data_IF_869327624282
#
_entry.id   IF_869327624282
#
_cell.length_a   1.000
_cell.length_b   1.000
_cell.length_c   1.000
_cell.angle_alpha   90.00
_cell.angle_beta   90.00
_cell.angle_gamma   90.00
#
_symmetry.space_group_name_H-M   'P 1'
#
loop_
_entity.id
_entity.type
_entity.pdbx_description
1 polymer ?
#
# COMPACT_ATOMS: atom_id res chain seq x y z
N UNK A 1 0.37 -18.28 -6.72
CA UNK A 1 0.93 -17.48 -7.79
C UNK A 1 2.93 -17.73 -7.81
N UNK A 2 2.62 -17.74 -9.05
CA UNK A 2 3.99 -16.99 -9.59
C UNK A 2 5.01 -16.64 -8.75
N UNK A 3 6.19 -16.86 -8.78
CA UNK A 3 7.31 -15.23 -8.20
C UNK A 3 7.36 -14.29 -9.14
N UNK A 4 7.12 -13.21 -8.30
CA UNK A 4 7.07 -11.65 -9.05
C UNK A 4 8.49 -11.56 -10.24
N UNK A 5 8.58 -11.11 -10.94
CA UNK A 5 9.40 -10.98 -12.02
C UNK A 5 10.30 -10.08 -11.71
N UNK A 6 11.15 -9.58 -12.45
CA UNK A 6 12.59 -8.75 -12.18
C UNK A 6 12.03 -7.56 -11.97
N UNK A 7 11.63 -6.89 -12.79
CA UNK A 7 11.00 -5.56 -12.99
C UNK A 7 10.12 -4.96 -12.34
N UNK A 8 9.00 -5.60 -11.94
CA UNK A 8 8.00 -5.66 -10.99
C UNK A 8 8.58 -5.81 -9.33
N UNK A 9 9.84 -6.40 -8.96
CA UNK A 9 10.42 -6.67 -8.26
C UNK A 9 11.27 -5.21 -7.64
N UNK A 10 11.85 -4.61 -8.40
CA UNK A 10 12.68 -3.26 -8.76
C UNK A 10 12.08 -2.40 -8.48
N UNK A 11 10.64 -2.01 -9.03
CA UNK A 11 9.89 -1.22 -8.93
C UNK A 11 9.09 -1.21 -7.24
N UNK A 12 8.85 -2.60 -7.17
CA UNK A 12 8.26 -2.48 -5.99
C UNK A 12 9.25 -2.31 -4.51
N UNK A 13 10.30 -2.63 -4.78
CA UNK A 13 12.07 -2.26 -3.82
C UNK A 13 12.48 -0.71 -3.64
N UNK A 14 11.75 0.43 -5.15
CA UNK A 14 11.59 1.52 -5.14
C UNK A 14 11.19 1.82 -3.83
N UNK A 15 9.95 1.59 -4.01
CA UNK A 15 8.10 2.10 -3.50
C UNK A 15 8.51 1.45 -2.08
N UNK A 16 8.74 0.63 -1.71
CA UNK A 16 9.25 0.22 -0.14
C UNK A 16 10.33 1.10 0.30
N UNK A 17 11.48 1.10 -0.28
CA UNK A 17 12.78 2.15 0.22
C UNK A 17 12.07 2.92 0.48
N UNK A 18 11.54 4.01 -0.12
CA UNK A 18 10.99 5.58 -0.04
C UNK A 18 10.36 5.12 1.15
N UNK A 19 9.04 4.76 1.40
CA UNK A 19 8.21 4.87 2.32
C UNK A 19 8.55 4.30 3.81
N UNK A 20 9.91 2.81 3.81
CA UNK A 20 10.47 3.09 4.50
C UNK A 20 11.69 3.87 5.22
N UNK A 21 12.24 4.79 4.09
CA UNK A 21 12.73 5.73 4.83
C UNK A 21 12.33 7.03 4.94
N UNK A 22 10.99 7.48 4.79
CA UNK A 22 10.09 7.89 5.47
C UNK A 22 9.72 7.72 6.85
N UNK A 23 9.15 6.23 7.15
CA UNK A 23 8.72 5.93 8.14
C UNK A 23 10.16 5.98 8.96
N UNK A 24 11.05 5.27 8.82
CA UNK A 24 12.51 5.55 9.97
C UNK A 24 12.70 6.80 10.22
N UNK A 25 12.73 8.15 9.53
CA UNK A 25 12.92 9.26 9.65
C UNK A 25 11.71 10.26 10.79
N UNK A 26 10.60 9.39 10.70
CA UNK A 26 9.50 10.58 10.97
C UNK A 26 9.14 9.42 12.34
N UNK A 27 9.32 8.26 12.62
CA UNK A 27 8.98 7.50 13.50
C UNK A 27 7.32 7.48 14.22
N UNK A 28 6.47 7.56 13.06
CA UNK A 28 4.90 7.67 13.14
C UNK A 28 4.18 6.50 13.57
N UNK A 29 5.34 5.37 12.48
CA UNK A 29 4.37 4.00 12.65
C UNK A 29 5.19 2.82 11.93
N UNK A 30 4.80 1.67 11.41
CA UNK A 30 5.83 1.16 10.77
C UNK A 30 5.34 0.57 9.15
N UNK A 31 6.20 0.29 8.96
CA UNK A 31 6.39 0.26 7.17
C UNK A 31 6.30 -1.19 7.59
N UNK A 32 5.65 -1.65 6.36
CA UNK A 32 5.91 -3.39 6.16
C UNK A 32 5.93 -3.85 4.36
N UNK A 33 6.67 -4.72 4.22
CA UNK A 33 6.80 -5.18 2.75
C UNK A 33 5.70 -5.91 2.07
N UNK A 34 5.94 -6.30 0.79
CA UNK A 34 4.81 -7.46 -0.14
C UNK A 34 4.71 -8.69 0.44
N UNK A 35 5.26 -9.37 1.10
CA UNK A 35 4.96 -10.64 2.00
C UNK A 35 4.13 -10.54 3.30
N UNK A 36 3.87 -9.23 3.91
CA UNK A 36 3.17 -9.15 5.25
C UNK A 36 1.32 -9.43 5.03
N UNK A 37 1.43 -10.15 5.59
CA UNK A 37 -0.87 -10.09 5.62
C UNK A 37 -0.89 -10.00 6.48
N UNK A 38 -2.05 -8.90 6.34
CA UNK A 38 -3.01 -8.48 7.31
C UNK A 38 -4.40 -9.37 7.12
N UNK A 39 -5.01 -9.56 8.46
CA UNK A 39 -6.62 -10.18 8.24
C UNK A 39 -7.08 -9.04 8.64
N UNK A 40 -8.15 -8.84 7.51
CA UNK A 40 -8.67 -7.81 7.20
C UNK A 40 -10.35 -7.99 8.17
N UNK A 41 -11.13 -7.02 8.87
CA UNK A 41 -12.13 -6.99 9.60
C UNK A 41 -13.29 -8.11 9.38
N UNK A 42 -13.38 -8.39 7.65
CA UNK A 42 -14.24 -9.27 6.82
C UNK A 42 -13.82 -10.48 6.65
N UNK A 43 -12.80 -10.94 7.93
CA UNK A 43 -12.07 -12.65 7.67
C UNK A 43 -11.39 -12.61 6.42
N UNK A 44 -10.74 -11.83 5.54
CA UNK A 44 -9.95 -12.14 4.25
C UNK A 44 -8.31 -11.75 4.43
N UNK A 45 -7.72 -12.53 4.19
CA UNK A 45 -6.23 -12.23 4.08
C UNK A 45 -5.67 -11.57 2.62
N UNK A 46 -5.04 -10.35 3.60
CA UNK A 46 -4.46 -9.18 2.13
C UNK A 46 -2.73 -9.11 2.52
N UNK A 47 -1.98 -8.82 1.54
CA UNK A 47 -0.90 -8.73 1.60
C UNK A 47 -0.47 -8.13 0.53
N UNK A 48 -0.06 -6.10 0.85
CA UNK A 48 -0.34 -5.11 -0.09
C UNK A 48 1.26 -5.06 -0.55
N UNK A 49 1.78 -4.71 -1.69
CA UNK A 49 3.07 -4.75 -2.35
C UNK A 49 4.08 -3.57 -1.09
N UNK A 50 3.24 -2.95 -0.52
CA UNK A 50 3.57 -1.76 0.07
C UNK A 50 2.86 -1.19 1.26
N UNK A 51 3.08 -1.38 2.74
CA UNK A 51 1.66 -1.15 3.84
C UNK A 51 2.47 -0.16 4.95
N UNK A 52 1.67 0.38 5.61
CA UNK A 52 2.10 1.16 6.97
C UNK A 52 1.03 1.33 7.59
N UNK A 53 1.06 1.34 8.97
CA UNK A 53 0.28 1.86 9.93
C UNK A 53 0.70 2.88 10.92
N UNK A 54 -0.19 3.41 11.65
CA UNK A 54 0.32 4.28 12.94
C UNK A 54 1.13 3.50 14.00
N UNK A 55 1.82 4.17 14.48
CA UNK A 55 2.75 3.54 15.41
C UNK A 55 1.26 3.16 16.79
N UNK A 56 0.66 3.78 17.28
CA UNK A 56 -0.48 3.52 18.22
C UNK A 56 -1.27 2.02 17.70
N UNK A 57 -1.86 2.28 16.61
CA UNK A 57 -2.10 0.74 16.33
C UNK A 57 -1.21 -0.67 16.39
N UNK A 58 -0.34 -0.18 16.04
CA UNK A 58 1.08 -1.25 16.36
C UNK A 58 0.85 -1.51 17.84
N UNK A 59 0.93 -0.36 18.73
CA UNK A 59 1.43 -0.97 19.99
C UNK A 59 0.35 -1.37 20.99
N UNK A 60 -0.82 -1.23 20.13
CA UNK A 60 -2.18 -2.12 21.00
C UNK A 60 -1.61 -3.29 20.81
N UNK A 61 -1.56 -3.82 19.52
CA UNK A 61 -0.99 -5.53 19.21
C UNK A 61 -0.14 -6.32 20.68
N UNK A 62 -0.96 -7.13 20.87
CA UNK A 62 -0.36 -8.29 22.03
C UNK A 62 1.37 -8.68 21.14
N UNK A 63 2.02 -9.24 21.63
CA UNK A 63 3.53 -9.80 21.12
C UNK A 63 3.36 -10.93 19.84
N UNK A 64 2.62 -11.60 20.30
CA UNK A 64 1.43 -13.00 19.37
C UNK A 64 0.93 -12.61 18.42
N UNK A 65 0.70 -11.24 18.55
CA UNK A 65 -0.21 -10.70 17.32
C UNK A 65 0.80 -9.60 16.26
N UNK A 66 1.63 -9.83 16.41
CA UNK A 66 2.81 -8.83 15.81
C UNK A 66 3.62 -10.24 15.22
N UNK A 67 3.66 -11.34 15.34
CA UNK A 67 4.65 -12.18 15.09
C UNK A 67 3.38 -13.16 14.01
N UNK A 68 2.30 -12.71 13.87
CA UNK A 68 1.22 -13.36 12.69
C UNK A 68 0.59 -12.32 11.78
N UNK A 69 -0.37 -12.65 10.73
CA UNK A 69 -0.89 -12.06 10.07
C UNK A 69 -1.95 -10.83 11.15
N UNK A 70 -1.16 -9.75 10.87
CA UNK A 70 -1.60 -8.42 11.96
C UNK A 70 -3.24 -8.41 11.70
N UNK A 71 -4.20 -8.35 12.61
CA UNK A 71 -5.10 -8.45 12.50
C UNK A 71 -6.30 -7.41 12.33
N UNK A 72 -5.47 -6.36 11.62
CA UNK A 72 -5.98 -5.48 11.20
C UNK A 72 -6.12 -4.88 9.70
N UNK A 73 -6.75 -3.56 9.30
CA UNK A 73 -6.87 -3.38 8.09
C UNK A 73 -5.42 -2.31 8.22
N UNK A 74 -4.32 -2.32 7.29
CA UNK A 74 -3.64 -0.74 7.22
C UNK A 74 -4.05 0.27 7.15
N UNK A 75 -3.69 1.25 7.65
CA UNK A 75 -4.03 2.66 7.34
C UNK A 75 -3.29 3.11 6.05
N UNK A 76 -2.29 2.65 5.31
CA UNK A 76 -1.90 3.16 3.75
C UNK A 76 -1.87 1.78 3.44
N UNK A 77 -1.53 1.40 2.05
CA UNK A 77 -1.63 0.31 1.38
C UNK A 77 -1.40 1.00 0.23
N UNK A 78 0.07 0.31 -1.11
CA UNK A 78 0.02 0.30 -2.12
C UNK A 78 0.36 -1.10 -2.88
N UNK A 79 -0.84 -1.09 -4.30
CA UNK A 79 -1.25 -2.15 -4.83
C UNK A 79 -0.46 -1.44 -6.37
N UNK A 80 1.08 -2.25 -6.76
CA UNK A 80 1.37 -2.50 -7.86
C UNK A 80 1.00 -3.18 -9.06
N UNK A 81 0.30 -2.98 -9.55
CA UNK A 81 -0.06 -3.70 -10.91
C UNK A 81 1.12 -4.64 -11.90
N UNK A 82 1.56 -6.04 -12.23
CA UNK A 82 2.29 -6.34 -12.48
C UNK A 82 1.32 -6.51 -14.12
N UNK A 83 2.77 -7.49 -15.31
CA UNK A 83 2.21 -7.66 -16.17
C UNK A 83 1.39 -8.71 -16.17
N UNK A 84 1.13 -9.66 -15.25
CA UNK A 84 0.48 -11.16 -15.18
C UNK A 84 -0.88 -10.49 -14.60
N UNK A 85 -0.77 -9.28 -13.93
CA UNK A 85 -2.25 -9.43 -12.72
C UNK A 85 -3.79 -8.53 -14.05
N UNK A 86 -4.70 -8.94 -13.61
CA UNK A 86 -6.07 -8.42 -13.89
C UNK A 86 -6.24 -6.98 -13.11
N UNK A 87 -6.37 -6.08 -14.13
CA UNK A 87 -6.39 -4.64 -13.37
C UNK A 87 -7.98 -4.41 -12.55
N UNK A 88 -8.64 -5.18 -13.11
CA UNK A 88 -9.98 -5.36 -12.51
C UNK A 88 -10.34 -5.97 -10.75
N UNK A 89 -9.55 -7.21 -10.81
CA UNK A 89 -8.93 -7.74 -9.74
C UNK A 89 -8.66 -7.17 -8.37
N UNK A 90 -7.48 -6.33 -9.23
CA UNK A 90 -6.93 -5.14 -8.19
C UNK A 90 -7.16 -4.12 -7.32
N UNK A 91 -8.21 -3.31 -8.35
CA UNK A 91 -9.24 -2.33 -7.83
C UNK A 91 -10.54 -3.08 -6.91
N UNK A 92 -10.40 -4.22 -7.32
CA UNK A 92 -11.47 -4.61 -6.26
C UNK A 92 -11.18 -5.29 -4.75
N UNK A 93 -9.52 -5.78 -4.85
CA UNK A 93 -8.78 -5.54 -3.70
C UNK A 93 -8.91 -4.21 -2.77
N UNK A 94 -8.52 -3.16 -3.80
CA UNK A 94 -8.54 -1.21 -3.31
C UNK A 94 -9.73 -1.34 -2.56
N UNK A 95 -11.01 -1.71 -3.35
CA UNK A 95 -12.20 -1.35 -2.93
C UNK A 95 -12.56 -2.37 -1.33
N UNK A 96 -11.71 -3.79 -1.51
CA UNK A 96 -12.11 -4.43 -0.27
C UNK A 96 -11.54 -3.61 0.95
N UNK A 97 -10.14 -3.15 0.63
CA UNK A 97 -9.05 -2.43 1.67
C UNK A 97 -10.03 -1.37 2.31
N UNK A 98 -10.89 -0.66 1.26
CA UNK A 98 -11.26 1.04 1.94
C UNK A 98 -12.49 0.20 2.56
N UNK A 99 -13.25 -0.79 2.47
CA UNK A 99 -14.47 -0.89 3.05
C UNK A 99 -14.17 -1.60 4.27
N UNK A 100 -12.81 -2.12 4.79
CA UNK A 100 -12.49 -2.70 5.46
C UNK A 100 -11.34 -1.19 7.05
N UNK A 101 -11.63 -0.30 6.57
CA UNK A 101 -11.18 0.90 6.98
C UNK A 101 -9.52 1.67 6.65
N UNK A 102 -9.24 1.25 5.30
CA UNK A 102 -8.00 1.74 4.81
C UNK A 102 -8.07 3.24 4.67
N UNK A 103 -6.82 3.94 5.02
CA UNK A 103 -6.83 5.36 5.18
C UNK A 103 -6.81 6.29 3.32
N UNK A 104 -5.76 5.63 2.91
CA UNK A 104 -5.27 5.72 1.50
C UNK A 104 -4.49 4.76 1.02
N UNK A 105 -5.03 4.62 -0.36
CA UNK A 105 -4.59 3.65 -1.25
C UNK A 105 -4.31 3.86 -2.36
N UNK A 106 -3.14 3.83 -3.17
CA UNK A 106 -3.00 3.76 -4.01
C UNK A 106 -2.61 2.69 -4.89
N UNK A 107 -3.08 2.64 -5.98
CA UNK A 107 -2.84 1.21 -7.13
C UNK A 107 -2.14 2.05 -8.83
N UNK A 108 -1.32 1.37 -8.23
CA UNK A 108 -0.33 1.88 -9.07
C UNK A 108 0.17 0.90 -10.58
N UNK A 109 -0.24 1.41 -11.75
CA UNK A 109 -0.25 0.52 -12.83
C UNK A 109 0.85 1.66 -13.93
N UNK A 110 2.00 0.93 -13.83
CA UNK A 110 3.42 1.25 -14.89
C UNK A 110 2.62 0.90 -16.61
N UNK A 111 2.46 -0.08 -16.71
CA UNK A 111 1.80 -0.11 -18.13
C UNK A 111 1.28 1.09 -18.74
N UNK A 112 -0.02 1.96 -17.96
CA UNK A 112 -1.07 2.74 -18.52
C UNK A 112 0.17 4.13 -18.09
N UNK A 113 0.78 3.98 -16.87
CA UNK A 113 1.52 5.21 -16.54
C UNK A 113 0.29 5.42 -15.70
N UNK A 114 -0.54 4.64 -14.88
CA UNK A 114 -1.76 5.39 -14.22
C UNK A 114 -1.65 5.12 -12.93
N UNK A 115 -1.86 6.18 -12.20
CA UNK A 115 -2.41 6.22 -10.50
C UNK A 115 -3.55 6.26 -10.42
N UNK A 116 -4.45 4.96 -9.14
CA UNK A 116 -5.68 5.43 -8.70
C UNK A 116 -5.45 5.86 -7.33
N UNK A 117 -6.63 6.99 -6.75
CA UNK A 117 -5.94 7.28 -5.29
C UNK A 117 -7.49 6.95 -4.60
N UNK A 118 -7.66 6.31 -3.67
CA UNK A 118 -8.42 5.45 -3.16
C UNK A 118 -8.83 6.66 -1.63
N UNK A 119 -9.48 7.11 -1.17
CA UNK A 119 -9.99 7.30 0.43
C UNK A 119 -11.38 6.85 0.35
N UNK A 120 -11.55 7.04 2.00
CA UNK A 120 -13.08 6.81 2.42
C UNK A 120 -13.93 7.61 2.11
N UNK A 121 -14.98 7.60 1.86
CA UNK A 121 -16.32 8.33 1.30
C UNK A 121 -15.89 9.39 0.20
N UNK A 122 -15.00 9.06 -0.98
CA UNK A 122 -14.52 9.94 -1.70
C UNK A 122 -14.95 9.28 -2.97
N UNK A 123 -15.34 9.42 -3.99
CA UNK A 123 -14.90 8.70 -5.47
C UNK A 123 -13.61 8.67 -5.56
N UNK A 124 -12.63 7.48 -6.82
CA UNK A 124 -11.74 7.12 -7.24
C UNK A 124 -11.07 8.48 -7.74
N UNK A 125 -9.73 8.86 -7.41
CA UNK A 125 -9.21 9.67 -8.24
C UNK A 125 -8.24 9.60 -9.33
N UNK A 126 -8.22 9.22 -10.71
CA UNK A 126 -7.67 8.83 -11.16
C UNK A 126 -6.32 10.10 -11.96
N UNK A 127 -5.51 9.49 -11.93
CA UNK A 127 -4.08 10.73 -12.16
C UNK A 127 -2.93 9.89 -13.34
N UNK A 128 -2.95 10.47 -14.30
CA UNK A 128 -2.53 9.85 -15.68
C UNK A 128 -1.02 10.77 -15.35
N UNK A 129 0.28 9.88 -15.86
CA UNK A 129 1.67 10.76 -15.74
C UNK A 129 2.12 10.94 -14.77
N UNK A 130 1.52 10.70 -13.28
CA UNK A 130 2.04 12.20 -12.04
C UNK A 130 3.58 11.56 -12.13
N UNK A 131 4.30 12.64 -11.75
CA UNK A 131 5.71 12.19 -11.52
C UNK A 131 5.69 11.69 -10.27
N UNK A 132 4.88 12.08 -9.12
CA UNK A 132 4.90 12.36 -7.58
C UNK A 132 3.23 12.23 -6.89
N UNK A 133 3.48 11.60 -5.79
CA UNK A 133 2.14 11.56 -4.91
C UNK A 133 2.38 11.72 -3.42
N UNK A 134 1.53 12.72 -2.65
CA UNK A 134 1.72 13.21 -1.70
C UNK A 134 0.72 11.54 -1.05
N UNK A 135 1.31 11.68 0.31
CA UNK A 135 0.77 10.95 1.47
C UNK A 135 -0.42 11.44 2.21
N UNK A 136 -0.45 12.91 1.88
CA UNK A 136 -1.85 13.47 2.44
C UNK A 136 -1.67 13.77 4.00
N UNK A 137 -2.68 13.44 4.40
CA UNK A 137 -2.83 13.51 6.18
C UNK A 137 -2.86 12.17 7.08
N UNK A 138 -2.45 11.06 5.86
CA UNK A 138 -1.88 9.71 6.17
C UNK A 138 -0.88 9.70 6.93
N UNK A 139 0.30 9.91 5.78
CA UNK A 139 1.57 10.28 5.86
C UNK A 139 2.00 11.73 5.62
N UNK A 140 2.02 12.19 6.87
CA UNK A 140 2.57 14.06 6.68
C UNK A 140 3.98 13.96 6.02
N UNK A 141 3.79 15.02 4.89
CA UNK A 141 5.16 14.94 4.53
C UNK A 141 5.89 14.02 3.58
N UNK A 142 5.11 12.85 3.61
CA UNK A 142 5.41 11.69 2.67
C UNK A 142 5.15 12.57 1.03
N UNK A 143 6.43 12.18 0.21
CA UNK A 143 6.08 12.33 -1.03
C UNK A 143 6.86 11.51 -1.77
N UNK A 144 5.97 10.55 -2.53
CA UNK A 144 6.53 9.51 -3.33
C UNK A 144 6.71 9.70 -4.49
N UNK A 145 8.11 9.73 -5.67
CA UNK A 145 8.35 10.15 -6.23
C UNK A 145 8.13 9.08 -7.36
N UNK A 146 7.45 8.81 -8.37
CA UNK A 146 7.05 8.07 -9.45
C UNK A 146 8.05 7.72 -10.86
N UNK A 147 8.85 8.69 -10.44
CA UNK A 147 9.69 8.62 -12.25
C UNK A 147 10.57 7.70 -12.51
N UNK A 148 11.11 6.46 -11.62
CA UNK A 148 11.61 5.54 -12.03
C UNK A 148 10.42 4.47 -11.69
N UNK A 149 9.69 4.23 -11.34
CA UNK A 149 8.37 3.27 -11.71
C UNK A 149 7.44 3.56 -12.12
N UNK A 150 7.10 4.71 -12.95
CA UNK A 150 5.74 4.66 -14.26
C UNK A 150 6.68 4.88 -15.45
#
# INVERSE_FOLDING_TARGET
MSPTGGETGNRNLDLLGQLWLWNRQNNLGKAFDSSTGFKLPNGSTRSPDASWIKLERWDILTPQQRKKYLPLCPDFAIELVSESDDLADTQAKMREYIQNGLRLGWLINPQDKQVEIYRPNRDVEVLNSPISLSGEDVLPGFILDLRNIL
#
